data_IF_760394830270
#
_entry.id   IF_760394830270
#
_cell.length_a   1.000
_cell.length_b   1.000
_cell.length_c   1.000
_cell.angle_alpha   90.00
_cell.angle_beta   90.00
_cell.angle_gamma   90.00
#
_symmetry.space_group_name_H-M   'P 1'
#
loop_
_entity.id
_entity.type
_entity.pdbx_description
1 polymer ?
#
# COMPACT_ATOMS: atom_id res chain seq x y z
N UNK A 1 19.09 -17.61 -2.95
CA UNK A 1 17.30 -17.22 -3.57
C UNK A 1 16.77 -17.48 -2.54
N UNK A 2 16.15 -16.39 -1.68
CA UNK A 2 15.21 -16.23 -0.54
C UNK A 2 14.08 -16.79 -0.43
N UNK A 3 13.87 -17.29 0.99
CA UNK A 3 12.42 -17.50 1.32
C UNK A 3 10.90 -16.92 0.96
N UNK A 4 10.84 -17.06 -0.61
CA UNK A 4 9.25 -16.47 -0.34
C UNK A 4 8.17 -16.73 -0.23
N UNK A 5 7.85 -16.03 1.12
CA UNK A 5 7.10 -16.48 2.10
C UNK A 5 5.60 -16.28 1.44
N UNK A 6 4.99 -17.73 2.18
CA UNK A 6 3.35 -17.53 1.54
C UNK A 6 2.42 -16.25 1.45
N UNK A 7 2.85 -15.22 2.02
CA UNK A 7 2.49 -14.08 1.59
C UNK A 7 3.02 -13.29 0.51
N UNK A 8 4.31 -13.20 0.05
CA UNK A 8 4.78 -13.05 -1.55
C UNK A 8 3.98 -13.97 -2.59
N UNK A 9 4.11 -15.20 -2.61
CA UNK A 9 3.30 -16.10 -3.07
C UNK A 9 1.97 -15.75 -3.30
N UNK A 10 1.10 -15.63 -2.33
CA UNK A 10 -0.47 -15.26 -2.72
C UNK A 10 -0.56 -13.51 -3.10
N UNK A 11 0.23 -13.24 -3.01
CA UNK A 11 0.57 -11.54 -3.70
C UNK A 11 0.52 -11.89 -4.91
N UNK A 12 1.40 -12.48 -5.70
CA UNK A 12 1.86 -12.52 -6.60
C UNK A 12 1.05 -13.77 -7.52
N UNK A 13 0.15 -14.73 -6.78
CA UNK A 13 -1.17 -14.92 -7.54
C UNK A 13 -2.44 -14.54 -7.43
N UNK A 14 -2.95 -13.36 -6.67
CA UNK A 14 -3.52 -12.61 -6.96
C UNK A 14 -3.19 -11.78 -8.11
N UNK A 15 -2.48 -11.02 -8.25
CA UNK A 15 -1.80 -10.01 -8.73
C UNK A 15 -1.53 -10.73 -10.10
N UNK A 16 -1.53 -11.87 -10.81
CA UNK A 16 -1.41 -12.67 -11.80
C UNK A 16 -3.04 -12.37 -12.39
N UNK A 17 -3.73 -12.57 -11.15
CA UNK A 17 -5.07 -12.90 -12.29
C UNK A 17 -6.05 -11.68 -11.85
N UNK A 18 -5.69 -10.82 -11.03
CA UNK A 18 -6.56 -9.58 -11.03
C UNK A 18 -5.58 -8.52 -12.39
N UNK A 19 -4.94 -9.47 -13.56
CA UNK A 19 -4.79 -9.23 -14.72
C UNK A 19 -3.38 -7.91 -14.22
N UNK A 20 -2.65 -7.32 -13.26
CA UNK A 20 -1.80 -6.55 -12.66
C UNK A 20 -0.64 -7.03 -13.43
N UNK A 21 -0.30 -7.91 -13.99
CA UNK A 21 1.59 -8.82 -14.05
C UNK A 21 1.70 -8.09 -15.73
N UNK A 22 2.77 -7.09 -14.92
CA UNK A 22 4.35 -7.67 -15.74
C UNK A 22 5.20 -7.25 -14.27
N UNK A 23 5.88 -8.16 -13.67
CA UNK A 23 6.65 -8.32 -12.66
C UNK A 23 6.69 -7.50 -11.63
N UNK A 24 6.92 -7.77 -10.25
CA UNK A 24 7.41 -7.11 -9.19
C UNK A 24 6.84 -6.12 -8.20
N UNK A 25 6.94 -6.04 -6.72
CA UNK A 25 6.06 -5.60 -5.81
C UNK A 25 6.07 -3.65 -6.15
N UNK A 26 6.76 -3.82 -7.30
CA UNK A 26 6.86 -1.97 -7.34
C UNK A 26 5.77 -1.75 -8.60
N UNK A 27 5.34 -2.83 -9.43
CA UNK A 27 4.31 -2.80 -10.00
C UNK A 27 2.77 -2.56 -9.16
N UNK A 28 3.25 -3.19 -8.14
CA UNK A 28 1.68 -2.67 -6.85
C UNK A 28 1.53 -1.37 -6.74
N UNK A 29 3.30 -0.46 -6.40
CA UNK A 29 3.13 0.46 -5.85
C UNK A 29 2.73 1.56 -6.97
N UNK A 30 2.98 0.82 -8.46
CA UNK A 30 2.86 1.67 -9.88
C UNK A 30 1.08 1.76 -10.31
N UNK A 31 0.68 0.57 -9.94
CA UNK A 31 -1.09 0.60 -9.68
C UNK A 31 -1.52 1.67 -8.44
N UNK A 32 -1.11 1.45 -7.66
CA UNK A 32 -1.49 2.48 -6.17
C UNK A 32 -1.03 3.29 -6.77
N UNK A 33 0.00 3.59 -7.41
CA UNK A 33 -0.30 5.44 -7.49
C UNK A 33 -0.87 5.77 -8.43
N UNK A 34 -1.24 5.17 -9.90
CA UNK A 34 -2.30 5.34 -10.66
C UNK A 34 -3.99 5.94 -9.79
N UNK A 35 -4.13 5.00 -8.96
CA UNK A 35 -5.53 5.16 -8.41
C UNK A 35 -5.10 6.68 -7.70
N UNK A 36 -3.81 6.76 -6.83
CA UNK A 36 -3.92 8.09 -6.07
C UNK A 36 -3.65 8.96 -6.88
N UNK A 37 -3.35 9.05 -8.07
CA UNK A 37 -3.39 9.82 -9.20
C UNK A 37 -1.77 10.58 -9.33
N UNK A 38 -0.61 9.79 -8.98
CA UNK A 38 0.59 10.00 -8.43
C UNK A 38 1.52 9.63 -9.91
N UNK A 39 1.69 10.28 -10.95
CA UNK A 39 2.03 10.23 -12.27
C UNK A 39 3.61 9.94 -12.38
N UNK A 40 4.21 8.78 -12.00
CA UNK A 40 5.43 8.65 -12.37
C UNK A 40 6.12 8.22 -13.95
N UNK A 41 7.12 9.25 -14.13
CA UNK A 41 7.34 8.22 -15.32
C UNK A 41 7.81 7.22 -15.33
N UNK A 42 7.66 6.22 -16.46
CA UNK A 42 7.97 4.62 -16.67
C UNK A 42 9.19 3.64 -16.20
N UNK A 43 9.56 4.35 -15.21
CA UNK A 43 10.96 3.73 -14.46
C UNK A 43 10.33 2.99 -13.04
N UNK A 44 10.50 2.26 -13.08
CA UNK A 44 10.03 1.81 -11.60
C UNK A 44 10.77 2.45 -10.01
N UNK A 45 11.77 2.92 -10.54
CA UNK A 45 12.43 3.53 -9.32
C UNK A 45 11.91 5.52 -9.24
N UNK A 46 11.23 5.80 -10.16
CA UNK A 46 10.50 6.75 -10.11
C UNK A 46 9.14 6.53 -9.43
N UNK A 47 8.66 5.74 -9.80
CA UNK A 47 7.15 5.59 -8.98
C UNK A 47 7.40 5.39 -7.53
N UNK A 48 8.23 4.26 -7.07
CA UNK A 48 8.42 4.32 -5.79
C UNK A 48 9.12 5.48 -4.82
N UNK A 49 9.81 6.70 -6.07
CA UNK A 49 10.34 7.72 -5.04
C UNK A 49 8.79 8.77 -4.86
N UNK A 50 8.48 8.70 -5.83
CA UNK A 50 7.12 9.40 -5.98
C UNK A 50 5.66 8.66 -4.68
N UNK A 51 5.58 7.74 -4.78
CA UNK A 51 4.93 7.20 -4.17
C UNK A 51 5.39 7.61 -2.67
N UNK A 52 6.57 7.11 -2.16
CA UNK A 52 7.54 8.25 -0.70
C UNK A 52 7.04 9.31 -0.58
N UNK A 53 7.64 10.07 -1.56
CA UNK A 53 6.75 11.39 -1.22
C UNK A 53 5.48 11.71 -0.73
N UNK A 54 4.76 10.92 -1.56
CA UNK A 54 2.81 11.08 -1.58
C UNK A 54 2.69 10.80 0.32
N UNK A 55 3.42 9.53 0.34
CA UNK A 55 3.06 8.74 1.79
C UNK A 55 3.66 9.66 3.00
N UNK A 56 4.84 10.60 2.59
CA UNK A 56 5.53 11.47 3.39
C UNK A 56 4.54 12.84 3.77
N UNK A 57 3.75 13.21 2.47
CA UNK A 57 3.04 14.41 2.55
C UNK A 57 2.02 14.18 3.46
N UNK A 58 1.13 13.02 2.68
CA UNK A 58 -0.14 12.22 3.54
C UNK A 58 -0.05 11.95 5.20
N UNK A 59 0.76 11.51 5.58
CA UNK A 59 1.59 11.61 7.15
C UNK A 59 1.25 13.31 7.54
N UNK A 60 1.61 14.01 7.56
CA UNK A 60 1.41 15.41 7.69
C UNK A 60 -0.07 16.22 7.51
N UNK A 61 -0.24 16.12 6.45
CA UNK A 61 -1.99 16.08 5.86
C UNK A 61 -2.72 15.81 7.18
N UNK A 62 -3.00 14.18 7.49
CA UNK A 62 -3.84 13.31 8.39
C UNK A 62 -3.48 14.04 9.67
N UNK A 63 -2.25 14.35 10.06
CA UNK A 63 -1.43 14.88 11.58
C UNK A 63 -2.34 15.86 11.68
N UNK A 64 -2.42 17.39 10.46
CA UNK A 64 -3.05 18.40 10.64
C UNK A 64 -4.43 18.08 10.89
N UNK A 65 -4.86 17.15 9.74
CA UNK A 65 -6.52 16.52 10.23
C UNK A 65 -7.03 16.41 11.54
N UNK A 66 -6.52 15.40 12.33
CA UNK A 66 -6.36 14.96 13.77
C UNK A 66 -5.94 16.05 14.02
N UNK A 67 -5.30 16.90 14.34
CA UNK A 67 -4.55 17.99 15.89
C UNK A 67 -3.60 17.54 16.43
N UNK A 68 -2.98 16.50 15.54
CA UNK A 68 -1.94 15.78 16.31
C UNK A 68 -0.37 16.40 15.95
N UNK A 69 0.52 16.92 16.41
CA UNK A 69 1.75 17.84 15.99
C UNK A 69 2.81 16.63 15.63
N UNK A 70 2.76 16.56 14.46
CA UNK A 70 3.72 15.70 13.61
C UNK A 70 5.05 16.87 13.11
N UNK A 71 6.33 16.59 14.38
CA UNK A 71 7.52 17.14 13.38
C UNK A 71 8.35 16.35 11.94
N UNK A 72 8.92 17.11 11.31
CA UNK A 72 9.49 16.57 10.26
C UNK A 72 11.06 15.58 11.30
N UNK A 73 11.16 15.68 11.92
CA UNK A 73 12.46 15.28 12.48
C UNK A 73 11.95 14.44 14.11
N UNK A 74 12.18 14.84 15.20
CA UNK A 74 12.08 13.65 16.02
C UNK A 74 10.74 14.21 16.45
N UNK A 75 10.03 13.14 17.09
CA UNK A 75 8.38 12.31 17.67
C UNK A 75 8.21 11.77 18.11
N UNK A 76 9.64 11.67 19.32
CA UNK A 76 9.29 11.04 20.62
C UNK A 76 8.45 10.51 21.50
N UNK A 77 7.90 12.18 21.45
CA UNK A 77 6.36 12.08 22.42
C UNK A 77 5.56 12.09 21.63
N UNK A 78 5.64 11.76 20.64
CA UNK A 78 4.02 10.99 19.94
C UNK A 78 3.69 9.58 20.44
N UNK A 79 2.69 9.71 20.81
CA UNK A 79 1.54 8.74 21.48
C UNK A 79 1.81 7.49 20.28
N UNK A 80 1.86 5.81 20.86
CA UNK A 80 1.47 5.04 19.95
C UNK A 80 0.07 5.16 19.58
N UNK A 81 -1.06 5.44 20.48
CA UNK A 81 -1.98 6.07 19.71
C UNK A 81 -2.11 7.09 18.27
N UNK A 82 -1.53 8.26 18.67
CA UNK A 82 -1.19 8.58 17.66
C UNK A 82 -0.67 8.79 16.45
N UNK A 83 0.77 7.87 16.37
CA UNK A 83 1.36 7.38 15.53
C UNK A 83 0.47 6.03 15.30
N UNK A 84 -0.21 5.34 15.83
CA UNK A 84 -1.57 4.20 14.84
C UNK A 84 -2.67 5.04 14.30
N UNK A 85 -3.50 6.11 14.67
CA UNK A 85 -4.10 6.69 13.99
C UNK A 85 -3.90 7.80 12.96
N UNK A 86 -2.54 8.39 12.40
CA UNK A 86 -1.94 8.81 11.40
C UNK A 86 -1.76 7.28 10.80
N UNK A 87 -0.74 6.29 11.10
CA UNK A 87 -0.33 5.32 10.08
C UNK A 87 -1.70 4.18 9.44
N UNK A 88 -2.56 4.47 10.46
CA UNK A 88 -3.62 3.52 10.07
C UNK A 88 -4.62 4.41 9.20
N UNK A 89 -4.91 5.80 9.39
CA UNK A 89 -5.45 6.53 7.88
C UNK A 89 -5.14 6.42 6.47
N UNK A 90 -3.55 6.50 6.46
CA UNK A 90 -2.54 5.91 5.44
C UNK A 90 -2.76 4.56 5.08
N UNK A 91 -2.13 3.74 5.81
CA UNK A 91 -2.43 2.24 5.43
C UNK A 91 -3.59 1.58 5.09
N UNK A 92 -4.57 2.43 5.49
CA UNK A 92 -5.83 1.96 5.48
C UNK A 92 -6.57 2.44 4.03
N UNK A 93 -6.05 3.55 3.55
CA UNK A 93 -6.26 3.94 1.91
C UNK A 93 -5.55 3.47 1.05
N UNK A 94 -4.17 2.58 1.38
CA UNK A 94 -3.61 2.18 0.59
C UNK A 94 -3.58 0.61 0.78
N UNK A 95 -3.37 0.36 1.81
CA UNK A 95 -2.88 -1.91 2.05
C UNK A 95 -4.28 -1.71 2.26
N UNK A 96 -5.24 -1.57 2.98
CA UNK A 96 -6.22 -2.08 3.04
C UNK A 96 -7.44 -1.95 1.95
N UNK A 97 -7.35 -1.30 1.01
CA UNK A 97 -7.92 -2.06 0.12
C UNK A 97 -7.21 -2.89 -0.98
N UNK A 98 -6.14 -3.07 -0.63
CA UNK A 98 -5.35 -4.23 -1.16
C UNK A 98 -5.50 -5.15 -0.74
N UNK A 99 -5.76 -5.46 1.06
CA UNK A 99 -5.72 -6.56 1.58
C UNK A 99 -7.45 -7.59 1.00
N UNK A 100 -8.29 -6.01 1.03
CA UNK A 100 -9.36 -6.30 0.55
C UNK A 100 -9.64 -7.17 -0.50
N UNK A 101 -8.96 -6.56 -1.80
CA UNK A 101 -9.08 -6.66 -3.30
C UNK A 101 -8.63 -8.55 -3.23
N UNK A 102 -7.23 -8.51 -2.41
CA UNK A 102 -6.62 -10.08 -2.09
C UNK A 102 -7.65 -10.82 -1.57
N UNK A 103 -8.32 -10.78 -0.68
CA UNK A 103 -9.81 -11.18 0.04
C UNK A 103 -10.45 -11.72 -1.17
N UNK A 104 -11.03 -10.47 -1.62
CA UNK A 104 -11.99 -11.00 -2.41
C UNK A 104 -11.64 -11.63 -3.72
N UNK A 105 -10.54 -11.65 -4.03
CA UNK A 105 -9.90 -12.56 -4.87
C UNK A 105 -9.74 -14.18 -4.91
N UNK A 106 -9.51 -14.59 -3.54
CA UNK A 106 -9.26 -15.41 -3.02
C UNK A 106 -10.77 -16.29 -2.79
N UNK A 107 -11.31 -15.35 -2.23
CA UNK A 107 -13.23 -15.85 -1.95
C UNK A 107 -13.54 -16.30 -3.32
N UNK A 108 -13.00 -15.65 -4.40
CA UNK A 108 -13.86 -15.65 -5.77
C UNK A 108 -13.26 -17.12 -6.36
N UNK A 109 -12.30 -17.45 -5.81
CA UNK A 109 -11.22 -18.84 -5.87
C UNK A 109 -11.73 -19.69 -5.86
N UNK A 110 -11.96 -19.87 -4.24
CA UNK A 110 -12.50 -20.97 -3.24
C UNK A 110 -13.71 -21.22 -3.76
N UNK A 111 -14.48 -20.09 -4.45
CA UNK A 111 -16.05 -20.77 -4.59
C UNK A 111 -16.17 -21.13 -5.91
N UNK A 112 -15.54 -21.31 -6.72
CA UNK A 112 -14.86 -21.85 -7.89
C UNK A 112 -14.44 -23.62 -7.95
N UNK A 113 -13.69 -24.18 -7.10
CA UNK A 113 -13.21 -25.01 -6.24
C UNK A 113 -14.72 -26.32 -5.78
N UNK A 114 -15.33 -25.11 -5.25
CA UNK A 114 -16.78 -26.31 -4.52
C UNK A 114 -17.79 -26.58 -5.26
N UNK A 115 -17.85 -25.59 -6.84
CA UNK A 115 -19.26 -26.20 -7.53
C UNK A 115 -18.68 -27.42 -8.50
#
# INVERSE_FOLDING_TARGET
>A
MGKNSALEQLKYEVSKELGYIQTDPADFNFEVSGELGIQGNSAARSIKDEYSKYINNAKFEIANELGIHLNKGYNGDLTSRDAGRIGGRIGGKIGGNMVKKMVEFAEKNMNSITG
#
